data_IF_017440717126
#
_entry.id   IF_017440717126
#
_cell.length_a   1.000
_cell.length_b   1.000
_cell.length_c   1.000
_cell.angle_alpha   90.00
_cell.angle_beta   90.00
_cell.angle_gamma   90.00
#
_symmetry.space_group_name_H-M   'P 1'
#
loop_
_entity.id
_entity.type
_entity.pdbx_description
1 polymer ?
#
# COMPACT_ATOMS: atom_id res chain seq x y z
N UNK A 1 -1.27 28.14 -20.66
CA UNK A 1 -0.71 27.15 -21.64
C UNK A 1 0.55 26.55 -20.75
N UNK A 2 0.70 25.62 -20.66
CA UNK A 2 1.99 24.96 -20.33
C UNK A 2 2.87 24.78 -21.72
N UNK A 3 3.90 25.34 -21.72
CA UNK A 3 4.74 25.24 -23.03
C UNK A 3 5.69 24.03 -22.70
N UNK A 4 5.73 23.71 -21.18
CA UNK A 4 6.55 22.80 -21.12
C UNK A 4 6.00 21.32 -19.82
N UNK A 5 6.71 20.40 -20.24
CA UNK A 5 6.15 19.31 -19.14
C UNK A 5 7.46 18.48 -18.05
N UNK A 6 7.05 17.88 -17.49
CA UNK A 6 7.90 17.46 -16.37
C UNK A 6 7.80 16.25 -16.52
N UNK A 7 9.03 15.41 -16.43
CA UNK A 7 8.86 13.86 -16.44
C UNK A 7 10.57 13.80 -15.26
N UNK A 8 9.97 13.47 -14.65
CA UNK A 8 11.52 13.32 -13.23
C UNK A 8 11.79 14.73 -12.97
N UNK A 9 13.17 14.66 -13.02
CA UNK A 9 13.48 15.83 -12.89
C UNK A 9 14.15 16.74 -14.78
N UNK A 10 13.64 16.07 -15.41
CA UNK A 10 13.76 17.35 -16.63
C UNK A 10 12.56 17.82 -17.34
N UNK A 11 13.10 18.22 -17.98
CA UNK A 11 11.79 19.79 -18.79
C UNK A 11 11.85 19.56 -19.95
N UNK A 12 11.04 19.51 -20.94
CA UNK A 12 10.76 19.28 -22.22
C UNK A 12 9.82 20.57 -22.63
N UNK A 13 9.79 21.18 -23.84
CA UNK A 13 8.81 21.86 -24.57
C UNK A 13 8.10 21.16 -25.52
N UNK A 14 6.69 21.06 -25.25
CA UNK A 14 6.23 20.16 -26.12
C UNK A 14 5.03 21.03 -27.48
N UNK A 15 5.17 20.24 -28.39
CA UNK A 15 4.31 20.63 -29.66
C UNK A 15 3.03 20.83 -29.38
N UNK A 16 2.70 21.87 -30.63
CA UNK A 16 0.91 21.62 -30.51
C UNK A 16 0.38 20.13 -30.37
N UNK A 17 0.71 19.31 -31.06
CA UNK A 17 -0.10 17.69 -30.68
C UNK A 17 0.04 17.77 -29.44
N UNK A 18 1.18 17.27 -28.88
CA UNK A 18 1.73 16.86 -27.19
C UNK A 18 0.70 18.09 -26.09
N UNK A 19 0.60 19.24 -26.61
CA UNK A 19 -0.31 20.12 -25.78
C UNK A 19 -1.28 19.69 -25.72
N UNK A 20 -1.96 19.44 -26.65
CA UNK A 20 -3.41 19.14 -26.92
C UNK A 20 -3.88 17.92 -25.78
N UNK A 21 -2.80 16.59 -26.11
CA UNK A 21 -3.02 15.40 -26.00
C UNK A 21 -3.14 16.19 -24.06
N UNK A 22 -2.10 16.43 -23.76
CA UNK A 22 -1.46 16.48 -22.19
C UNK A 22 -3.25 17.58 -21.69
N UNK A 23 -3.66 18.13 -22.68
CA UNK A 23 -4.63 19.02 -21.74
C UNK A 23 -6.13 18.13 -22.06
N UNK A 24 -6.33 17.06 -22.78
CA UNK A 24 -7.17 15.81 -23.02
C UNK A 24 -7.10 14.59 -21.94
N UNK A 25 -5.23 14.68 -21.76
CA UNK A 25 -5.16 13.93 -20.62
C UNK A 25 -6.11 14.61 -19.10
N UNK A 26 -5.40 15.89 -19.02
CA UNK A 26 -5.40 16.68 -17.77
C UNK A 26 -7.00 17.04 -17.60
N UNK A 27 -7.99 16.15 -18.50
CA UNK A 27 -9.50 16.63 -18.12
C UNK A 27 -9.91 15.13 -18.09
N UNK A 28 -9.35 14.47 -18.27
CA UNK A 28 -9.73 13.12 -17.58
C UNK A 28 -10.03 12.66 -16.06
N UNK A 29 -11.53 12.72 -15.89
CA UNK A 29 -11.75 12.88 -13.96
C UNK A 29 -11.20 11.35 -13.37
N UNK A 30 -10.41 11.62 -12.28
CA UNK A 30 -10.53 10.41 -11.61
C UNK A 30 -10.78 10.56 -10.31
N UNK A 31 -11.50 9.53 -9.71
CA UNK A 31 -12.29 10.04 -8.68
C UNK A 31 -11.27 9.39 -7.20
N UNK A 32 -11.58 9.72 -5.96
CA UNK A 32 -10.65 9.08 -4.89
C UNK A 32 -10.83 7.48 -4.94
N UNK A 33 -12.00 6.97 -5.38
CA UNK A 33 -12.67 5.76 -5.29
C UNK A 33 -11.49 4.95 -6.16
N UNK A 34 -10.87 5.04 -7.57
CA UNK A 34 -9.75 4.67 -8.02
C UNK A 34 -8.42 4.82 -7.49
N UNK A 35 -8.15 5.98 -6.97
CA UNK A 35 -6.96 6.24 -6.64
C UNK A 35 -6.76 5.26 -5.40
N UNK A 36 -8.31 5.39 -4.17
CA UNK A 36 -7.67 4.31 -3.08
C UNK A 36 -7.48 2.77 -3.78
N UNK A 37 -8.34 2.08 -4.73
CA UNK A 37 -8.11 1.08 -5.38
C UNK A 37 -6.49 0.62 -5.97
N UNK A 38 -6.09 1.80 -6.45
CA UNK A 38 -4.63 1.68 -7.24
C UNK A 38 -3.62 1.72 -5.82
N UNK A 39 -3.82 2.18 -5.44
CA UNK A 39 -2.91 2.31 -3.73
C UNK A 39 -2.91 1.25 -3.59
N UNK A 40 -4.33 0.57 -2.92
CA UNK A 40 -4.40 -1.09 -2.77
C UNK A 40 -3.66 -2.08 -2.82
N UNK A 41 -4.11 -1.88 -4.89
CA UNK A 41 -2.93 -2.94 -5.28
C UNK A 41 -1.40 -2.51 -5.48
N UNK A 42 -1.19 -1.47 -5.62
CA UNK A 42 0.55 -0.72 -4.87
C UNK A 42 0.97 -1.56 -3.73
N UNK A 43 0.23 -1.47 -2.75
CA UNK A 43 1.10 -1.75 -1.63
C UNK A 43 0.89 -3.25 -1.62
N UNK A 44 -0.76 -3.44 -1.46
CA UNK A 44 -0.68 -5.28 -1.00
C UNK A 44 -0.71 -6.00 -2.23
N UNK A 45 -0.27 -5.56 -3.32
CA UNK A 45 -0.17 -6.82 -4.34
C UNK A 45 1.45 -6.46 -4.89
N UNK A 46 1.96 -5.60 -5.14
CA UNK A 46 3.33 -5.22 -5.54
C UNK A 46 3.77 -4.89 -4.58
N UNK A 47 4.06 -4.73 -3.42
CA UNK A 47 4.87 -3.77 -2.30
C UNK A 47 4.98 -5.32 -1.59
N UNK A 48 3.61 -5.51 -1.03
CA UNK A 48 3.68 -6.85 0.45
C UNK A 48 3.95 -8.43 -0.88
N UNK A 49 3.77 -8.47 -2.16
CA UNK A 49 3.91 -9.94 -3.37
C UNK A 49 2.62 -10.36 -3.08
N UNK A 50 1.04 -9.72 -2.80
CA UNK A 50 -0.11 -10.66 -2.65
C UNK A 50 0.00 -11.00 -1.31
N UNK A 51 0.36 -10.35 -0.37
CA UNK A 51 0.55 -11.23 1.17
C UNK A 51 -0.96 -11.81 1.84
N UNK A 52 -1.26 -12.55 2.03
CA UNK A 52 -2.73 -12.86 2.55
C UNK A 52 -2.30 -13.96 3.78
N UNK A 53 -1.12 -14.75 4.17
CA UNK A 53 -0.26 -14.78 5.18
C UNK A 53 1.06 -14.35 5.76
N UNK A 54 0.81 -15.01 6.94
CA UNK A 54 2.58 -14.29 7.94
C UNK A 54 2.93 -15.79 8.19
N UNK A 55 4.20 -15.92 8.01
CA UNK A 55 4.90 -17.27 9.24
C UNK A 55 5.21 -16.46 10.58
N UNK A 56 5.33 -16.91 11.91
CA UNK A 56 5.30 -16.63 12.67
C UNK A 56 6.92 -17.47 12.95
N UNK A 57 7.66 -16.62 13.59
CA UNK A 57 9.03 -16.81 13.43
C UNK A 57 9.81 -18.26 14.67
N UNK A 58 8.50 -18.21 15.26
CA UNK A 58 8.64 -19.12 16.71
C UNK A 58 8.54 -20.22 16.29
N UNK A 59 6.98 -20.08 16.39
CA UNK A 59 6.39 -21.36 16.44
C UNK A 59 5.64 -21.97 14.93
N UNK A 60 6.71 -21.12 13.97
CA UNK A 60 6.32 -21.74 12.12
C UNK A 60 4.41 -21.88 11.97
N UNK A 61 4.16 -21.92 12.52
CA UNK A 61 2.81 -21.77 12.35
C UNK A 61 2.39 -20.47 11.32
N UNK A 62 1.53 -20.82 10.32
CA UNK A 62 1.10 -19.86 9.13
C UNK A 62 -0.30 -19.00 9.56
N UNK A 63 -0.38 -17.76 9.67
CA UNK A 63 -1.37 -16.93 10.24
C UNK A 63 -1.63 -15.89 9.01
N UNK A 64 -3.30 -15.90 9.13
CA UNK A 64 -3.70 -15.52 7.20
C UNK A 64 -4.61 -13.78 8.37
N UNK A 65 -3.98 -13.16 7.28
CA UNK A 65 -4.47 -11.60 7.67
C UNK A 65 -5.33 -10.80 6.40
N UNK A 66 -6.34 -10.11 6.79
CA UNK A 66 -7.27 -9.23 6.76
C UNK A 66 -6.00 -8.07 6.16
N UNK A 67 -6.52 -7.15 5.40
CA UNK A 67 -5.85 -6.13 4.72
C UNK A 67 -6.72 -5.06 4.58
N UNK A 68 -6.47 -3.88 5.22
CA UNK A 68 -7.34 -2.70 5.24
C UNK A 68 -6.47 -1.49 4.56
N UNK A 69 -6.82 -0.25 3.69
CA UNK A 69 -6.43 0.80 3.43
C UNK A 69 -7.48 1.71 3.88
N UNK A 70 -6.62 2.76 4.74
CA UNK A 70 -7.73 3.84 4.81
C UNK A 70 -8.91 3.60 5.87
N UNK A 71 -8.68 2.27 6.25
CA UNK A 71 -10.32 1.85 7.23
C UNK A 71 -11.22 0.58 5.80
N UNK A 72 -10.85 0.50 5.04
CA UNK A 72 -11.40 -0.07 3.31
C UNK A 72 -10.69 -1.35 3.39
N UNK A 73 -11.53 -2.43 3.54
CA UNK A 73 -10.77 -3.42 2.93
C UNK A 73 -10.47 -4.07 1.88
N UNK A 74 -9.29 -4.39 1.36
CA UNK A 74 -8.47 -4.69 0.33
C UNK A 74 -8.78 -6.57 -0.16
N UNK A 75 -9.60 -7.09 -0.35
CA UNK A 75 -10.03 -8.26 -1.12
C UNK A 75 -10.64 -8.90 0.02
N UNK A 76 -11.99 -8.94 -0.20
CA UNK A 76 -12.35 -9.57 1.55
C UNK A 76 -12.05 -10.89 2.07
N UNK A 77 -11.83 -10.97 2.89
CA UNK A 77 -11.11 -11.80 4.39
C UNK A 77 -12.04 -11.59 5.50
N UNK A 78 -11.57 -12.65 5.94
CA UNK A 78 -12.61 -13.10 7.40
C UNK A 78 -11.15 -13.89 8.21
N UNK A 79 -10.59 -12.98 8.67
CA UNK A 79 -8.93 -13.81 9.33
C UNK A 79 -9.23 -12.87 10.81
N UNK A 80 -8.46 -13.57 12.19
CA UNK A 80 -8.12 -13.22 13.20
C UNK A 80 -7.64 -12.00 13.30
N UNK A 81 -6.60 -12.10 12.38
CA UNK A 81 -5.55 -10.97 12.34
C UNK A 81 -5.89 -9.72 11.58
N UNK A 82 -5.12 -8.84 11.34
CA UNK A 82 -5.23 -7.47 10.25
C UNK A 82 -4.59 -6.19 10.24
N UNK A 83 -3.79 -6.21 9.17
CA UNK A 83 -3.24 -5.32 8.93
C UNK A 83 -4.02 -4.09 8.35
N UNK A 84 -3.81 -2.67 8.75
CA UNK A 84 -4.00 -1.61 8.16
C UNK A 84 -3.21 -0.65 7.67
N UNK A 85 -3.11 -0.01 6.97
CA UNK A 85 -2.33 0.83 6.10
C UNK A 85 -2.74 1.90 5.71
N UNK A 86 -2.48 3.17 6.75
CA UNK A 86 -2.96 4.67 6.82
C UNK A 86 -2.10 5.19 5.59
N UNK A 87 -3.01 5.84 4.82
CA UNK A 87 -1.85 6.86 3.77
C UNK A 87 -2.37 8.16 3.96
N UNK A 88 -1.64 9.18 3.29
CA UNK A 88 -1.83 10.65 3.47
C UNK A 88 -3.10 10.99 2.57
N UNK A 89 -3.37 9.90 1.82
CA UNK A 89 -4.20 10.56 1.12
C UNK A 89 -6.02 10.05 1.68
N UNK A 90 -5.84 9.13 2.97
CA UNK A 90 -7.34 8.98 3.85
C UNK A 90 -7.94 10.28 4.42
N UNK A 91 -9.21 10.18 4.14
CA UNK A 91 -9.89 11.61 4.74
C UNK A 91 -9.24 11.79 6.48
N UNK A 92 -9.44 10.55 7.49
CA UNK A 92 -9.02 10.95 8.70
C UNK A 92 -7.28 10.85 8.65
N UNK A 93 -6.78 11.03 8.02
CA UNK A 93 -4.69 10.99 8.11
C UNK A 93 -4.64 12.22 9.17
N UNK A 94 -5.00 13.45 8.72
CA UNK A 94 -4.58 14.12 9.52
C UNK A 94 -5.22 14.14 11.25
N UNK A 95 -6.23 13.78 10.71
CA UNK A 95 -6.87 13.39 12.72
C UNK A 95 -6.04 12.10 13.25
N UNK A 96 -5.52 11.69 12.56
CA UNK A 96 -5.01 10.28 12.94
C UNK A 96 -3.61 10.45 14.06
N UNK A 97 -3.51 11.27 15.09
CA UNK A 97 -2.51 11.27 15.94
C UNK A 97 -1.87 10.04 16.38
N UNK A 98 -0.93 10.28 17.43
CA UNK A 98 -0.04 9.03 17.58
C UNK A 98 -1.30 8.04 18.72
N UNK A 99 -2.11 8.85 19.70
CA UNK A 99 -3.01 8.54 20.53
C UNK A 99 -4.49 7.81 19.90
N UNK A 100 -4.44 8.04 18.79
CA UNK A 100 -5.77 7.65 18.02
C UNK A 100 -5.27 6.48 17.11
N UNK A 101 -4.01 6.19 16.58
CA UNK A 101 -3.50 5.25 16.06
C UNK A 101 -3.39 4.08 17.24
N UNK A 102 -2.77 4.19 18.20
CA UNK A 102 -2.82 4.05 19.37
C UNK A 102 -4.26 2.65 19.74
N UNK A 103 -4.80 3.81 20.21
CA UNK A 103 -6.61 3.46 20.62
C UNK A 103 -6.95 2.61 19.38
N UNK A 104 -7.06 3.01 17.90
CA UNK A 104 -7.43 2.15 16.85
C UNK A 104 -6.54 0.79 17.12
N UNK A 105 -5.43 0.34 17.48
CA UNK A 105 -4.89 -0.62 17.24
C UNK A 105 -5.03 -1.58 18.53
N UNK A 106 -6.01 -1.37 19.01
CA UNK A 106 -6.29 -1.66 20.57
C UNK A 106 -7.82 -1.96 20.52
N UNK A 107 -8.65 -1.40 19.73
CA UNK A 107 -9.86 -1.79 19.29
C UNK A 107 -10.47 -3.51 19.03
N UNK A 108 -9.21 -4.34 18.44
CA UNK A 108 -9.56 -5.48 18.12
C UNK A 108 -7.87 -6.51 18.63
N UNK A 109 -8.23 -7.33 19.32
CA UNK A 109 -6.89 -8.01 19.49
C UNK A 109 -6.81 -8.94 18.24
N UNK A 110 -5.34 -8.77 17.51
CA UNK A 110 -5.27 -8.66 16.24
C UNK A 110 -4.99 -7.72 15.42
N UNK A 111 -4.85 -6.32 15.56
CA UNK A 111 -4.42 -5.43 14.50
C UNK A 111 -3.44 -4.52 14.74
N UNK A 112 -2.47 -4.52 13.30
CA UNK A 112 -1.83 -3.81 13.37
C UNK A 112 -2.08 -2.76 12.21
N UNK A 113 -1.46 -1.86 12.57
CA UNK A 113 -1.66 -0.22 11.98
C UNK A 113 0.12 0.12 11.05
N UNK A 114 0.11 0.57 10.29
CA UNK A 114 1.24 1.01 9.78
C UNK A 114 0.71 2.39 9.01
N UNK A 115 0.96 3.54 9.66
CA UNK A 115 0.49 5.06 9.27
C UNK A 115 1.98 5.42 8.41
N UNK A 116 1.72 5.80 7.00
CA UNK A 116 2.60 6.13 6.25
C UNK A 116 3.10 7.65 6.75
N UNK A 117 4.37 7.95 6.25
CA UNK A 117 5.08 8.99 6.42
C UNK A 117 4.13 9.97 5.70
N UNK A 118 4.61 11.71 5.59
CA UNK A 118 3.73 12.18 4.62
C UNK A 118 4.61 12.56 3.45
N UNK A 119 4.22 12.39 2.29
CA UNK A 119 4.69 12.28 1.09
C UNK A 119 4.54 13.51 0.27
N UNK A 120 5.11 14.56 -0.42
CA UNK A 120 5.20 15.41 -1.42
C UNK A 120 4.28 14.73 -2.30
N UNK A 121 3.47 15.37 -3.22
CA UNK A 121 2.82 14.89 -4.19
C UNK A 121 2.23 13.75 -4.90
N UNK A 122 2.04 12.82 -4.14
CA UNK A 122 1.41 10.95 -4.12
C UNK A 122 0.36 11.58 -4.98
N UNK A 123 -0.83 12.47 -4.33
CA UNK A 123 -2.20 11.99 -5.01
C UNK A 123 -1.78 12.94 -6.19
N UNK A 124 -0.90 13.79 -6.71
CA UNK A 124 -0.96 14.60 -8.08
C UNK A 124 -0.12 13.03 -9.37
N UNK A 125 0.49 12.86 -8.74
CA UNK A 125 1.35 11.16 -9.52
C UNK A 125 0.19 10.11 -9.66
N UNK A 126 -0.48 9.90 -8.54
CA UNK A 126 -1.26 8.58 -8.78
C UNK A 126 -2.38 9.51 -9.58
N UNK A 127 -3.06 10.53 -9.29
CA UNK A 127 -3.86 11.35 -10.71
C UNK A 127 -3.51 11.23 -11.54
N UNK A 128 -2.78 12.01 -11.82
CA UNK A 128 -1.49 11.95 -13.55
C UNK A 128 -1.46 10.41 -14.24
N UNK A 129 -1.44 9.64 -13.19
CA UNK A 129 -0.99 7.87 -13.63
C UNK A 129 -2.37 8.01 -14.27
N UNK A 130 -3.28 7.86 -12.87
CA UNK A 130 -4.75 7.16 -13.75
C UNK A 130 -5.35 8.12 -14.84
N UNK A 131 -5.39 9.29 -14.71
CA UNK A 131 -5.65 9.73 -16.05
C UNK A 131 -4.90 9.49 -17.30
N UNK A 132 -3.86 8.95 -17.28
CA UNK A 132 -2.70 8.82 -18.94
C UNK A 132 -3.65 7.33 -18.88
N UNK A 133 -3.46 6.53 -17.95
CA UNK A 133 -4.06 5.15 -18.27
C UNK A 133 -5.59 5.02 -19.06
N UNK A 134 -6.45 5.53 -18.00
CA UNK A 134 -7.95 6.17 -18.97
C UNK A 134 -8.07 6.74 -20.06
N UNK A 135 -6.78 7.57 -20.52
CA UNK A 135 -6.97 8.35 -22.13
C UNK A 135 -6.33 7.17 -22.65
N UNK A 136 -5.49 6.82 -23.03
CA UNK A 136 -4.72 5.55 -23.63
C UNK A 136 -6.06 4.42 -23.97
N UNK A 137 -6.45 4.10 -23.36
CA UNK A 137 -7.77 2.82 -23.44
C UNK A 137 -8.66 3.41 -23.98
N UNK A 138 -9.19 4.80 -23.92
CA UNK A 138 -10.02 5.63 -24.56
C UNK A 138 -10.44 5.08 -25.39
N UNK A 139 -11.83 5.12 -26.67
CA UNK A 139 -11.91 5.12 -28.13
C UNK A 139 -11.13 6.47 -28.53
N UNK A 140 -11.38 7.45 -27.57
CA UNK A 140 -10.63 8.50 -28.39
C UNK A 140 -8.95 8.13 -29.06
N UNK A 141 -8.55 8.37 -28.12
CA UNK A 141 -7.00 7.13 -28.48
C UNK A 141 -6.64 6.28 -29.36
N UNK A 142 -8.08 5.17 -29.67
CA UNK A 142 -7.59 4.02 -30.40
C UNK A 142 -7.86 4.95 -31.72
N UNK A 143 -8.84 5.79 -32.08
CA UNK A 143 -8.92 6.14 -33.54
C UNK A 143 -8.17 7.52 -33.57
N UNK A 144 -7.15 7.88 -32.91
CA UNK A 144 -5.78 8.99 -33.10
C UNK A 144 -5.54 8.71 -34.22
N UNK A 145 -4.65 9.96 -34.93
CA UNK A 145 -4.09 10.09 -36.12
C UNK A 145 -2.61 9.32 -35.67
N UNK A 146 -1.85 8.94 -36.58
CA UNK A 146 -0.59 7.77 -36.42
C UNK A 146 0.28 9.21 -35.52
N UNK A 147 0.54 10.39 -35.55
CA UNK A 147 1.43 11.34 -35.03
C UNK A 147 0.72 11.47 -33.75
N UNK A 148 -0.13 11.37 -33.12
CA UNK A 148 -0.98 11.18 -32.09
C UNK A 148 -0.64 9.73 -31.42
N UNK A 149 -0.93 8.79 -31.73
CA UNK A 149 -0.62 7.79 -31.73
C UNK A 149 0.99 7.70 -30.81
N UNK A 150 1.35 8.01 -31.57
CA UNK A 150 3.32 8.30 -31.12
C UNK A 150 3.48 9.01 -30.10
N UNK A 151 2.81 9.56 -29.25
CA UNK A 151 2.71 10.39 -28.44
C UNK A 151 2.41 9.67 -27.49
N UNK A 152 1.24 9.06 -27.72
CA UNK A 152 0.99 8.02 -26.50
C UNK A 152 1.53 7.28 -26.22
N UNK A 153 2.33 6.45 -27.25
CA UNK A 153 3.36 5.32 -26.88
C UNK A 153 4.32 6.25 -25.99
N UNK A 154 5.02 7.15 -26.25
CA UNK A 154 5.90 8.13 -25.44
C UNK A 154 5.17 8.43 -24.02
N UNK A 155 3.93 8.49 -23.83
CA UNK A 155 3.63 8.92 -22.51
C UNK A 155 2.91 7.68 -21.96
N UNK A 156 2.25 6.65 -22.57
CA UNK A 156 2.89 5.07 -21.65
C UNK A 156 4.21 4.92 -21.12
N UNK A 157 5.29 5.21 -21.86
CA UNK A 157 6.60 4.62 -21.22
C UNK A 157 6.94 5.80 -19.66
N UNK A 158 6.31 7.02 -20.39
CA UNK A 158 6.48 7.71 -19.08
C UNK A 158 5.91 7.26 -17.78
N UNK A 159 4.59 6.57 -18.36
CA UNK A 159 3.11 6.22 -17.34
C UNK A 159 4.28 5.02 -16.42
N UNK A 160 4.99 4.17 -17.08
CA UNK A 160 5.61 3.17 -16.68
C UNK A 160 6.97 3.51 -15.03
N UNK A 161 7.72 4.45 -15.59
CA UNK A 161 8.39 5.30 -15.21
C UNK A 161 7.68 5.72 -13.71
N UNK A 162 6.74 6.37 -14.11
CA UNK A 162 6.14 7.16 -12.81
C UNK A 162 5.70 6.03 -11.61
N UNK A 163 4.77 4.91 -12.29
CA UNK A 163 4.57 3.45 -11.48
C UNK A 163 5.61 2.99 -10.91
N UNK A 164 6.84 3.27 -11.36
CA UNK A 164 8.27 2.79 -10.98
C UNK A 164 8.16 3.93 -9.22
N UNK A 165 8.68 4.72 -9.92
CA UNK A 165 8.32 5.88 -8.67
C UNK A 165 7.50 5.82 -8.00
N UNK A 166 6.05 6.01 -8.00
CA UNK A 166 5.46 5.85 -7.19
C UNK A 166 5.41 4.64 -6.29
N UNK A 167 5.69 3.30 -6.45
CA UNK A 167 6.20 2.55 -6.05
C UNK A 167 7.46 2.49 -4.98
N UNK A 168 8.59 3.45 -5.08
CA UNK A 168 9.93 3.83 -4.71
C UNK A 168 9.02 4.61 -3.11
N UNK A 169 8.48 5.50 -3.76
CA UNK A 169 8.27 6.20 -2.54
C UNK A 169 7.22 5.98 -1.74
N UNK A 170 6.05 5.50 -2.10
CA UNK A 170 5.22 4.51 -1.11
C UNK A 170 5.86 3.58 -0.56
N UNK A 171 7.25 2.69 -0.67
CA UNK A 171 7.69 2.37 0.12
C UNK A 171 8.81 2.60 0.73
N UNK A 172 9.45 3.99 0.74
CA UNK A 172 9.62 4.88 1.46
C UNK A 172 8.95 5.24 2.34
N UNK A 173 7.81 5.94 1.95
CA UNK A 173 6.37 6.08 3.39
C UNK A 173 6.36 5.56 4.19
N UNK A 174 6.42 4.56 3.97
CA UNK A 174 6.31 2.83 4.44
C UNK A 174 7.03 2.78 5.91
N UNK A 175 8.67 2.91 5.30
CA UNK A 175 9.84 2.59 6.21
C UNK A 175 10.18 3.57 7.10
N UNK A 176 9.86 4.53 6.65
CA UNK A 176 9.96 6.09 7.97
C UNK A 176 9.14 6.47 8.27
N UNK A 177 7.67 5.35 8.30
CA UNK A 177 6.12 5.89 9.06
C UNK A 177 6.62 5.18 10.09
N UNK A 178 5.24 5.13 11.11
CA UNK A 178 4.86 5.12 12.21
C UNK A 178 4.29 3.42 12.36
N UNK A 179 4.63 2.33 13.62
CA UNK A 179 4.11 0.97 13.19
C UNK A 179 3.18 1.21 15.13
N UNK A 180 2.20 0.63 14.87
CA UNK A 180 1.06 0.21 16.17
C UNK A 180 0.14 -0.85 15.77
N UNK A 181 0.48 -1.50 17.51
CA UNK A 181 -0.01 -2.74 17.19
C UNK A 181 -0.14 -2.68 19.08
N UNK A 182 -1.49 -3.58 19.52
CA UNK A 182 -2.21 -3.69 20.38
C UNK A 182 -2.00 -2.77 21.48
N UNK A 183 -2.42 -1.71 21.24
CA UNK A 183 -2.43 -0.28 22.57
C UNK A 183 -0.94 0.45 22.37
N UNK A 184 0.07 -0.10 21.78
CA UNK A 184 1.47 0.25 21.94
C UNK A 184 1.80 1.11 20.53
N UNK A 185 2.90 1.77 20.39
CA UNK A 185 3.80 1.71 19.56
C UNK A 185 5.42 1.52 19.91
N UNK A 186 5.23 0.06 18.80
CA UNK A 186 6.80 -0.78 18.98
C UNK A 186 7.44 0.07 17.84
N UNK A 187 8.82 0.16 18.33
CA UNK A 187 9.85 0.83 17.75
C UNK A 187 10.74 -0.43 16.78
N UNK A 188 10.08 -0.68 15.62
CA UNK A 188 10.52 -1.51 14.36
C UNK A 188 11.32 -0.92 14.08
N UNK A 189 12.47 -1.16 13.57
CA UNK A 189 13.36 -0.38 12.59
C UNK A 189 13.55 -1.87 11.21
N UNK A 190 13.31 -1.50 10.31
CA UNK A 190 13.37 -2.15 9.20
C UNK A 190 13.74 -1.05 8.24
N UNK A 191 15.02 -1.99 6.70
CA UNK A 191 15.05 -1.75 5.86
C UNK A 191 14.25 -1.46 4.68
N UNK A 192 13.34 -2.45 4.86
CA UNK A 192 12.21 -3.04 3.71
C UNK A 192 11.08 -2.87 4.02
N UNK A 193 9.46 -2.73 2.97
CA UNK A 193 8.43 -2.51 3.21
C UNK A 193 7.96 -4.31 4.26
N UNK A 194 8.68 -5.24 3.84
CA UNK A 194 8.66 -6.78 3.43
C UNK A 194 9.38 -7.09 5.02
N UNK A 195 10.34 -6.20 5.17
CA UNK A 195 11.13 -6.55 7.06
C UNK A 195 9.93 -5.88 7.72
N UNK A 196 9.43 -4.90 7.29
CA UNK A 196 8.87 -4.10 8.45
C UNK A 196 7.15 -5.08 8.77
N UNK A 197 7.32 -5.65 7.85
CA UNK A 197 5.61 -6.33 7.42
C UNK A 197 5.88 -7.64 8.74
N UNK A 198 7.12 -8.41 8.22
CA UNK A 198 7.22 -9.34 9.17
C UNK A 198 7.62 -9.22 10.35
N UNK A 199 8.36 -8.04 11.01
CA UNK A 199 8.35 -7.87 12.26
C UNK A 199 7.21 -7.09 13.12
N UNK A 200 6.32 -6.36 12.61
CA UNK A 200 5.19 -5.84 13.29
C UNK A 200 4.08 -7.26 13.39
N UNK A 201 4.08 -7.97 12.51
CA UNK A 201 2.89 -9.26 12.32
C UNK A 201 3.47 -10.04 12.96
N UNK A 202 5.04 -10.65 13.16
CA UNK A 202 5.34 -11.44 14.20
C UNK A 202 5.42 -10.84 15.71
N UNK A 203 5.43 -9.67 15.80
CA UNK A 203 5.34 -8.64 16.93
C UNK A 203 3.68 -9.05 17.73
N UNK A 204 2.95 -8.48 16.64
CA UNK A 204 1.61 -8.40 16.84
C UNK A 204 1.13 -10.13 17.31
N UNK A 205 1.42 -11.33 16.60
CA UNK A 205 1.21 -12.41 16.75
C UNK A 205 1.51 -13.05 18.35
N UNK A 206 3.41 -12.94 18.76
CA UNK A 206 4.20 -13.19 19.64
C UNK A 206 3.08 -12.33 21.28
N UNK A 207 2.54 -11.17 20.95
CA UNK A 207 1.72 -10.51 22.00
C UNK A 207 0.47 -10.99 22.00
N UNK A 208 -0.44 -11.14 21.07
CA UNK A 208 -1.91 -11.71 20.80
C UNK A 208 -2.03 -12.89 21.72
N UNK A 209 -1.15 -13.71 20.83
CA UNK A 209 -0.96 -15.45 21.51
C UNK A 209 0.06 -15.77 22.51
N UNK A 210 0.02 -15.08 23.61
CA UNK A 210 0.87 -15.41 24.67
C UNK A 210 1.25 -16.62 25.18
N UNK A 211 -0.16 -17.69 25.17
CA UNK A 211 -0.08 -18.71 25.29
C UNK A 211 0.69 -20.09 24.41
N UNK A 212 0.79 -19.69 23.47
CA UNK A 212 1.24 -20.29 22.29
C UNK A 212 2.91 -20.95 22.39
N UNK A 213 3.86 -20.76 23.28
CA UNK A 213 4.75 -21.31 23.57
C UNK A 213 4.19 -22.62 25.17
N UNK A 214 3.31 -22.44 25.89
CA UNK A 214 2.82 -23.73 26.55
C UNK A 214 1.91 -24.87 25.66
N UNK A 215 2.08 -24.43 24.58
CA UNK A 215 1.54 -25.74 23.99
C UNK A 215 2.35 -26.77 23.61
N UNK A 216 2.90 -26.04 23.21
CA UNK A 216 4.61 -26.90 22.67
C UNK A 216 4.58 -27.82 23.39
N UNK A 217 4.84 -27.46 25.10
CA UNK A 217 5.31 -28.49 26.41
C UNK A 217 4.38 -29.59 25.94
N UNK A 218 2.86 -29.68 25.34
CA UNK A 218 1.80 -30.48 26.13
C UNK A 218 1.97 -31.14 24.90
N UNK A 219 2.67 -31.41 23.90
CA UNK A 219 2.81 -32.67 23.40
C UNK A 219 3.31 -34.24 23.57
N UNK A 220 3.97 -33.97 24.93
CA UNK A 220 4.23 -34.98 25.74
C UNK A 220 2.66 -35.96 25.97
N UNK A 221 3.13 -36.95 25.23
CA UNK A 221 1.94 -38.14 24.70
C UNK A 221 1.28 -38.06 26.34
N UNK A 222 -0.32 -37.75 26.06
CA UNK A 222 -0.82 -38.06 27.08
C UNK A 222 -1.25 -39.27 27.52
N UNK A 223 -0.81 -40.34 26.67
CA UNK A 223 -0.80 -41.91 27.61
C UNK A 223 0.13 -41.59 28.16
N UNK A 224 1.38 -41.26 28.32
CA UNK A 224 2.36 -41.44 29.28
C UNK A 224 2.30 -41.33 30.42
N UNK A 225 1.61 -40.38 30.43
CA UNK A 225 1.33 -39.51 31.80
C UNK A 225 0.43 -40.27 32.74
N UNK A 226 -0.50 -41.28 32.09
CA UNK A 226 -1.34 -42.26 32.79
C UNK A 226 -0.64 -43.48 33.08
N UNK A 227 0.21 -43.57 32.80
CA UNK A 227 0.91 -45.04 33.50
C UNK A 227 2.01 -44.72 34.13
N UNK A 228 1.78 -43.62 34.93
CA UNK A 228 3.13 -43.30 36.07
C UNK A 228 2.01 -43.70 37.32
#
# INVERSE_FOLDING_TARGET
QRLVSRNGDLWFFLTNEERDVAREIGHVAVSTHEKSKLLSEMIYDDIFGQITKVRHKDTKADYEINRLLDGAPWKNANHQLTLEVVTPLGDDYELLTDAKCILRSSESDGRALIRLAEGERLDIELSLYLQIEKYIDSPKASTAAGSVKRILLDRKDENRERRARILAQLSDLMVTGDCYALGQKPQIKAASPGTLLDELVNYLISNTYTKLPYLKIRQADPIAEIKA
#
